data_IF_646782990774
#
_entry.id   IF_646782990774
#
_cell.length_a   1.000
_cell.length_b   1.000
_cell.length_c   1.000
_cell.angle_alpha   90.00
_cell.angle_beta   90.00
_cell.angle_gamma   90.00
#
_symmetry.space_group_name_H-M   'P 1'
#
loop_
_entity.id
_entity.type
_entity.pdbx_description
1 polymer ?
#
# COMPACT_ATOMS: atom_id res chain seq x y z
N UNK A 1 -5.86 5.64 -5.92
CA UNK A 1 -6.71 4.50 -7.00
C UNK A 1 -6.90 4.86 -8.07
N UNK A 2 -7.04 3.79 -9.15
CA UNK A 2 -7.32 4.01 -10.33
C UNK A 2 -8.48 3.68 -10.81
N UNK A 3 -9.00 4.97 -11.20
CA UNK A 3 -10.75 4.81 -11.15
C UNK A 3 -11.26 4.22 -13.21
N UNK A 4 -10.10 4.16 -13.83
CA UNK A 4 -10.03 3.96 -14.79
C UNK A 4 -10.21 2.65 -15.37
N UNK A 5 -9.63 1.39 -14.13
CA UNK A 5 -9.65 0.46 -14.19
C UNK A 5 -11.06 -0.57 -14.27
N UNK A 6 -12.03 0.64 -14.11
CA UNK A 6 -13.48 -0.27 -13.96
C UNK A 6 -13.50 -0.90 -12.90
N UNK A 7 -12.91 -0.79 -11.90
CA UNK A 7 -12.80 -1.58 -10.72
C UNK A 7 -14.01 -1.73 -9.91
N UNK A 8 -14.88 -2.76 -9.87
CA UNK A 8 -15.44 -3.21 -8.74
C UNK A 8 -15.41 -2.43 -6.91
N UNK A 9 -16.26 -1.98 -6.28
CA UNK A 9 -15.67 -1.37 -5.17
C UNK A 9 -14.92 -2.37 -3.72
N UNK A 10 -15.76 -3.56 -4.25
CA UNK A 10 -14.84 -4.31 -3.03
C UNK A 10 -13.02 -4.63 -3.49
N UNK A 11 -12.90 -4.77 -4.80
CA UNK A 11 -11.79 -4.61 -5.49
C UNK A 11 -10.31 -3.21 -5.10
N UNK A 12 -11.35 -2.44 -4.64
CA UNK A 12 -11.03 -0.90 -4.82
C UNK A 12 -10.56 -1.01 -3.08
N UNK A 13 -11.30 -1.53 -2.41
CA UNK A 13 -10.96 -1.68 -1.25
C UNK A 13 -9.87 -2.50 -0.70
N UNK A 14 -9.40 -3.69 -1.65
CA UNK A 14 -9.05 -5.01 -1.04
C UNK A 14 -7.26 -4.41 -1.79
N UNK A 15 -7.30 -3.94 -2.49
CA UNK A 15 -5.79 -3.24 -2.90
C UNK A 15 -5.80 -2.04 -2.32
N UNK A 16 -6.65 -1.32 -1.53
CA UNK A 16 -6.13 -0.12 -0.83
C UNK A 16 -5.50 -0.95 0.58
N UNK A 17 -6.15 -1.73 0.76
CA UNK A 17 -5.61 -2.48 1.70
C UNK A 17 -4.36 -3.25 1.77
N UNK A 18 -4.46 -3.86 0.82
CA UNK A 18 -2.86 -4.71 0.47
C UNK A 18 -1.75 -3.48 0.56
N UNK A 19 -2.14 -2.09 -0.59
CA UNK A 19 -1.28 -1.24 -0.02
C UNK A 19 -0.33 -0.91 0.91
N UNK A 20 -1.71 -0.26 1.90
CA UNK A 20 -1.20 -0.08 2.86
C UNK A 20 -0.35 -1.11 4.03
N UNK A 21 -0.31 -2.43 3.33
CA UNK A 21 0.57 -2.85 4.06
C UNK A 21 1.65 -3.95 3.37
N UNK A 22 1.48 -4.15 1.85
CA UNK A 22 2.32 -4.99 1.33
C UNK A 22 4.02 -4.95 1.80
N UNK A 23 4.44 -3.45 1.84
CA UNK A 23 5.98 -3.10 2.61
C UNK A 23 6.36 -3.98 3.49
N UNK A 24 5.42 -4.30 4.59
CA UNK A 24 5.34 -4.72 5.86
C UNK A 24 5.46 -6.12 5.82
N UNK A 25 4.76 -6.39 4.97
CA UNK A 25 4.36 -8.24 4.74
C UNK A 25 5.27 -9.01 4.10
N UNK A 26 6.21 -8.45 2.65
CA UNK A 26 7.31 -8.53 2.27
C UNK A 26 8.68 -8.92 3.12
N UNK A 27 8.43 -7.87 4.00
CA UNK A 27 9.60 -7.64 5.03
C UNK A 27 9.77 -8.69 6.57
N UNK A 28 8.39 -9.12 6.74
CA UNK A 28 8.54 -9.92 8.15
C UNK A 28 8.38 -10.80 7.66
N UNK A 29 8.79 -11.89 8.80
CA UNK A 29 8.13 -13.14 9.10
C UNK A 29 7.66 -13.64 9.96
N UNK A 30 6.82 -14.40 10.35
CA UNK A 30 6.45 -15.27 11.27
C UNK A 30 7.41 -15.83 12.75
N UNK A 31 7.54 -15.28 13.37
CA UNK A 31 8.49 -15.73 14.17
C UNK A 31 8.16 -17.14 15.15
N UNK A 32 9.86 -17.70 15.27
CA UNK A 32 10.20 -19.27 15.13
C UNK A 32 8.89 -19.83 16.18
N UNK A 33 8.31 -19.52 16.79
CA UNK A 33 6.81 -19.65 18.10
C UNK A 33 5.61 -19.90 16.92
N UNK A 34 5.29 -18.95 15.80
CA UNK A 34 4.61 -18.90 14.88
C UNK A 34 3.59 -17.47 16.13
N UNK A 35 3.97 -17.20 16.70
CA UNK A 35 2.83 -16.50 18.06
C UNK A 35 3.32 -14.90 17.57
N UNK A 36 4.08 -14.64 16.53
CA UNK A 36 3.94 -13.46 16.57
C UNK A 36 4.67 -13.07 14.73
N UNK A 37 4.49 -11.73 14.23
CA UNK A 37 5.01 -11.77 12.59
C UNK A 37 5.70 -10.35 13.13
N UNK A 38 7.79 -10.61 12.97
CA UNK A 38 8.65 -9.83 13.22
C UNK A 38 8.88 -8.76 11.82
N UNK A 39 8.66 -8.03 12.03
CA UNK A 39 9.05 -6.85 10.86
C UNK A 39 10.33 -6.42 11.58
N UNK A 40 11.85 -7.18 10.66
CA UNK A 40 12.94 -6.27 10.53
C UNK A 40 12.81 -4.88 10.94
N UNK A 41 13.63 -4.37 11.02
CA UNK A 41 13.37 -2.59 11.29
C UNK A 41 14.95 -2.15 10.38
N UNK A 42 14.93 -1.89 9.68
CA UNK A 42 16.50 -1.50 8.92
C UNK A 42 16.37 0.49 9.52
N UNK A 43 17.04 1.05 9.16
CA UNK A 43 16.81 2.04 9.51
C UNK A 43 15.93 3.05 8.70
N UNK A 44 15.63 2.62 7.51
CA UNK A 44 14.95 3.42 6.50
C UNK A 44 13.93 2.80 6.66
N UNK A 45 13.13 1.57 7.30
CA UNK A 45 11.86 1.30 7.44
C UNK A 45 11.29 1.76 9.26
N UNK A 46 12.38 1.94 9.93
CA UNK A 46 12.76 2.43 11.32
C UNK A 46 12.14 3.33 10.80
N UNK A 47 12.64 4.46 10.33
CA UNK A 47 12.63 6.19 10.06
C UNK A 47 11.31 6.16 9.20
N UNK A 48 10.54 5.41 8.15
CA UNK A 48 9.53 5.20 8.16
C UNK A 48 8.09 4.75 8.84
N UNK A 49 8.52 3.96 9.31
CA UNK A 49 7.43 3.32 10.63
C UNK A 49 7.40 4.80 11.97
N UNK A 50 8.57 4.94 12.34
CA UNK A 50 8.26 5.90 13.62
C UNK A 50 8.28 7.31 13.07
N UNK A 51 8.67 8.07 11.61
CA UNK A 51 8.88 9.28 11.01
C UNK A 51 7.81 9.22 9.82
N UNK A 52 7.78 10.51 9.29
CA UNK A 52 6.49 10.81 8.64
C UNK A 52 6.92 10.91 6.92
N UNK A 53 5.94 10.35 6.74
CA UNK A 53 6.21 9.84 4.80
C UNK A 53 6.58 8.65 4.55
N UNK A 54 5.93 7.76 4.00
CA UNK A 54 6.26 7.21 2.11
C UNK A 54 5.13 7.06 1.37
N UNK A 55 5.39 6.26 0.43
CA UNK A 55 4.59 5.57 -0.70
C UNK A 55 4.40 4.49 -0.89
N UNK A 56 3.49 4.11 -1.32
CA UNK A 56 3.50 2.41 -1.26
C UNK A 56 2.41 2.04 -2.87
N UNK A 57 3.30 2.05 -3.69
CA UNK A 57 2.38 1.74 -5.20
C UNK A 57 2.27 -0.20 -5.31
N UNK A 58 0.90 -0.65 -5.40
CA UNK A 58 0.82 -2.18 -5.86
C UNK A 58 -0.12 -2.31 -7.24
N UNK A 59 0.85 -3.55 -8.04
CA UNK A 59 0.40 -4.06 -8.73
C UNK A 59 -0.12 -5.13 -8.75
N UNK A 60 -1.22 -5.24 -9.16
CA UNK A 60 -2.24 -6.49 -9.09
C UNK A 60 -1.54 -7.56 -10.51
N UNK A 61 -1.64 -8.89 -10.48
CA UNK A 61 -0.69 -9.85 -10.97
C UNK A 61 -1.97 -9.91 -12.08
N UNK A 62 -3.10 -9.56 -12.52
CA UNK A 62 -4.46 -9.63 -13.80
C UNK A 62 -4.57 -10.74 -13.46
N UNK A 63 -4.62 -11.83 -13.24
CA UNK A 63 -4.64 -13.32 -12.89
C UNK A 63 -6.55 -13.19 -12.83
N UNK A 64 -7.26 -11.91 -12.54
CA UNK A 64 -8.82 -12.41 -12.46
C UNK A 64 -9.65 -11.18 -13.21
N UNK A 65 -8.94 -9.99 -13.77
CA UNK A 65 -9.51 -8.88 -14.38
C UNK A 65 -8.63 -7.91 -15.15
N UNK A 66 -7.55 -9.00 -15.10
CA UNK A 66 -6.15 -7.80 -15.96
C UNK A 66 -5.72 -8.46 -17.36
N UNK A 67 -6.33 -9.60 -17.23
CA UNK A 67 -6.09 -11.02 -18.83
C UNK A 67 -4.73 -11.12 -18.37
N UNK A 68 -4.28 -11.61 -17.48
CA UNK A 68 -2.99 -12.04 -16.94
C UNK A 68 -2.10 -10.71 -17.05
N UNK A 69 -1.77 -9.52 -17.39
CA UNK A 69 -1.34 -8.66 -17.47
C UNK A 69 -1.18 -8.07 -16.35
N UNK A 70 0.23 -7.61 -15.67
CA UNK A 70 0.68 -6.76 -14.13
C UNK A 70 0.07 -5.46 -14.24
N UNK A 71 -0.67 -4.92 -13.85
CA UNK A 71 -1.53 -3.53 -13.52
C UNK A 71 -1.01 -2.89 -12.18
N UNK A 72 -0.82 -1.55 -12.19
CA UNK A 72 -0.71 -0.20 -11.02
C UNK A 72 -2.24 -0.05 -10.90
N UNK A 73 -2.58 -0.58 -9.43
CA UNK A 73 -3.94 -0.36 -8.91
C UNK A 73 -3.70 0.68 -8.20
N UNK A 74 -3.16 1.21 -7.48
CA UNK A 74 -2.84 2.48 -6.60
C UNK A 74 -1.57 2.12 -6.20
N UNK A 75 -1.86 3.80 -5.51
CA UNK A 75 -0.65 4.37 -4.38
C UNK A 75 -1.59 4.79 -3.11
N UNK A 76 -0.92 4.46 -1.66
CA UNK A 76 -0.77 4.73 -0.59
C UNK A 76 -0.01 5.51 -0.33
N UNK A 77 -0.38 6.82 0.27
CA UNK A 77 0.66 8.05 0.99
C UNK A 77 0.41 8.10 2.59
N UNK A 78 1.42 7.61 3.17
CA UNK A 78 1.34 8.31 4.19
C UNK A 78 1.96 7.17 5.18
N UNK A 79 1.76 6.94 6.70
CA UNK A 79 1.38 8.08 7.23
C UNK A 79 1.83 8.98 7.49
N UNK A 80 1.23 9.97 7.18
CA UNK A 80 1.77 11.82 7.19
C UNK A 80 0.66 12.49 8.29
N UNK A 81 1.13 13.69 8.49
CA UNK A 81 -0.10 14.70 8.35
C UNK A 81 -1.06 15.39 7.50
N UNK A 82 -2.03 16.18 7.28
CA UNK A 82 -2.96 16.19 6.52
C UNK A 82 -2.33 17.09 5.28
N UNK A 83 -1.65 17.95 5.84
CA UNK A 83 -0.91 19.55 4.96
C UNK A 83 0.15 18.91 4.20
N UNK A 84 0.89 17.67 5.09
CA UNK A 84 2.15 16.95 4.26
C UNK A 84 1.43 16.20 3.09
N UNK A 85 0.43 15.15 3.29
CA UNK A 85 -0.66 14.60 2.47
C UNK A 85 -1.16 15.25 1.50
N UNK A 86 -2.09 16.47 1.80
CA UNK A 86 -2.65 17.55 0.99
C UNK A 86 -1.37 18.10 -0.33
N UNK A 87 -0.03 18.21 -0.08
CA UNK A 87 0.94 18.90 -0.94
C UNK A 87 1.40 17.78 -1.81
N UNK A 88 0.73 15.94 -2.23
CA UNK A 88 0.43 15.42 -2.71
C UNK A 88 -0.20 14.77 -3.08
N UNK A 89 -1.62 15.00 -2.90
CA UNK A 89 -2.91 14.16 -2.89
C UNK A 89 -4.21 15.16 -3.08
N UNK A 90 -4.18 16.53 -2.38
CA UNK A 90 -5.19 17.47 -1.94
C UNK A 90 -5.47 17.67 -3.59
N UNK A 91 -5.23 17.92 -4.50
CA UNK A 91 -5.80 18.03 -5.83
C UNK A 91 -6.59 16.88 -6.71
N UNK A 92 -5.87 16.10 -6.03
CA UNK A 92 -6.94 14.59 -5.98
C UNK A 92 -8.10 14.79 -6.08
N UNK A 93 -9.51 14.06 -7.16
CA UNK A 93 -10.62 13.66 -6.48
C UNK A 93 -10.95 13.07 -5.47
N UNK A 94 -11.65 12.81 -4.10
CA UNK A 94 -12.27 12.05 -3.69
C UNK A 94 -12.75 11.01 -4.51
N UNK A 95 -12.94 9.42 -3.91
CA UNK A 95 -12.97 8.16 -4.27
C UNK A 95 -14.34 8.44 -4.75
#
# INVERSE_FOLDING_TARGET
MRKDLGMRKGKMIAQGAHASLKVLLDAGEPDPAGAAFRVPLDPALAEWLGGRFTKVCVSDAGHTEFHGVPTKTCCAVGPAWSDAVDAITGELPLL
#
